data_IF_853815698066
#
_entry.id   IF_853815698066
#
_cell.length_a   1.000
_cell.length_b   1.000
_cell.length_c   1.000
_cell.angle_alpha   90.00
_cell.angle_beta   90.00
_cell.angle_gamma   90.00
#
_symmetry.space_group_name_H-M   'P 1'
#
loop_
_entity.id
_entity.type
_entity.pdbx_description
1 polymer ?
#
# COMPACT_ATOMS: atom_id res chain seq x y z
N UNK A 1 20.86 -4.46 0.64
CA UNK A 1 21.37 -4.26 -0.76
C UNK A 1 22.04 -3.04 -0.80
N UNK A 2 22.69 -2.38 -1.57
CA UNK A 2 24.01 -1.00 -2.02
C UNK A 2 22.96 0.15 -2.37
N UNK A 3 22.23 -0.26 -3.11
CA UNK A 3 21.14 0.40 -3.52
C UNK A 3 19.68 0.61 -2.98
N UNK A 4 19.33 2.00 -2.67
CA UNK A 4 17.82 1.74 -2.42
C UNK A 4 16.79 0.89 -2.67
N UNK A 5 15.53 0.59 -2.38
CA UNK A 5 15.12 -0.41 -2.19
C UNK A 5 13.19 0.23 -2.36
N UNK A 6 12.56 -1.07 -3.36
CA UNK A 6 10.93 -0.19 -3.45
C UNK A 6 10.37 -1.16 -2.60
N UNK A 7 9.61 -0.75 -1.36
CA UNK A 7 8.06 -1.38 -0.95
C UNK A 7 7.46 -0.84 -2.42
N UNK A 8 6.68 -2.06 -3.16
CA UNK A 8 5.91 -1.10 -4.10
C UNK A 8 4.22 -1.23 -3.59
N UNK A 9 3.93 -1.88 -2.94
CA UNK A 9 2.79 -1.59 -2.37
C UNK A 9 2.79 -2.26 -1.38
N UNK A 10 2.56 -1.75 0.33
CA UNK A 10 1.86 -2.07 1.46
C UNK A 10 1.88 -1.10 2.46
N UNK A 11 1.50 -1.50 3.64
CA UNK A 11 0.99 -0.39 4.65
C UNK A 11 1.88 -0.18 6.25
N UNK A 12 1.51 0.27 7.29
CA UNK A 12 1.87 0.04 8.27
C UNK A 12 1.14 -0.75 9.42
N UNK A 13 2.71 -1.42 9.72
CA UNK A 13 1.92 -3.01 10.35
C UNK A 13 1.30 -2.25 12.24
N UNK A 14 1.61 -0.63 12.57
CA UNK A 14 1.69 -0.38 13.90
C UNK A 14 0.21 0.46 13.64
N UNK A 15 -0.13 0.65 12.10
CA UNK A 15 -1.54 1.13 12.01
C UNK A 15 -2.68 0.06 12.18
N UNK A 16 -1.99 -1.27 10.75
CA UNK A 16 -2.87 -2.31 10.90
C UNK A 16 -2.31 -3.73 11.27
N UNK A 17 -2.59 -4.25 12.17
CA UNK A 17 -1.53 -5.47 13.03
C UNK A 17 -1.93 -6.81 12.33
N UNK A 18 -1.38 -6.79 10.73
CA UNK A 18 -1.52 -8.10 10.04
C UNK A 18 -0.37 -8.66 9.37
N UNK A 19 -0.14 -9.36 9.04
CA UNK A 19 1.04 -10.10 8.50
C UNK A 19 1.70 -9.82 7.00
N UNK A 20 0.58 -9.34 6.37
CA UNK A 20 1.20 -7.90 4.80
C UNK A 20 1.98 -6.84 5.25
N UNK A 21 1.47 -6.08 6.55
CA UNK A 21 2.03 -5.16 6.53
C UNK A 21 3.25 -4.78 7.46
N UNK A 22 4.01 -3.96 6.97
CA UNK A 22 5.47 -3.60 7.60
C UNK A 22 5.64 -3.31 8.57
N UNK A 23 6.36 -3.84 9.73
CA UNK A 23 7.30 -3.20 10.56
C UNK A 23 7.63 -2.04 11.31
N UNK A 24 7.58 -0.99 12.12
CA UNK A 24 8.41 0.56 11.52
C UNK A 24 9.98 0.33 11.52
N UNK A 25 10.79 -0.69 12.19
CA UNK A 25 11.87 -1.25 11.59
C UNK A 25 12.62 -1.49 10.17
N UNK A 26 11.62 -1.94 10.13
CA UNK A 26 12.11 -2.32 8.60
C UNK A 26 11.84 -0.72 7.99
N UNK A 27 10.85 0.00 8.18
CA UNK A 27 10.46 1.19 7.69
C UNK A 27 11.32 2.34 7.78
N UNK A 28 12.02 1.88 8.89
CA UNK A 28 13.08 2.99 9.15
C UNK A 28 14.32 3.02 8.55
N UNK A 29 14.61 1.40 8.49
CA UNK A 29 15.93 0.97 7.27
C UNK A 29 15.78 0.99 6.08
N UNK A 30 14.46 0.95 5.73
CA UNK A 30 14.15 1.65 4.17
C UNK A 30 14.69 2.67 4.11
N UNK A 31 13.94 3.90 4.71
CA UNK A 31 14.22 5.17 4.98
C UNK A 31 15.51 4.96 5.14
N UNK A 32 16.28 4.47 5.91
CA UNK A 32 17.74 4.68 5.92
C UNK A 32 18.62 4.68 4.68
N UNK A 33 18.58 3.98 3.86
CA UNK A 33 19.21 3.68 2.25
C UNK A 33 18.53 4.43 1.23
N UNK A 34 17.38 5.21 1.46
CA UNK A 34 17.01 5.96 0.52
C UNK A 34 16.16 5.54 -0.40
N UNK A 35 15.36 4.34 0.30
CA UNK A 35 14.26 3.82 0.07
C UNK A 35 13.00 4.49 -0.17
N UNK A 36 11.80 3.59 -0.65
CA UNK A 36 10.79 4.31 -0.66
C UNK A 36 9.65 3.08 -1.07
N UNK A 37 8.32 3.23 0.23
CA UNK A 37 7.05 2.41 0.24
C UNK A 37 6.01 3.50 -0.37
N UNK A 38 5.51 2.79 -1.15
CA UNK A 38 4.27 3.04 -1.91
C UNK A 38 3.14 2.16 -0.85
N UNK A 39 2.14 3.66 -0.35
CA UNK A 39 0.68 2.75 0.25
C UNK A 39 -0.07 2.02 -0.39
N UNK A 40 -0.57 0.49 0.20
CA UNK A 40 -1.83 -0.31 -0.56
C UNK A 40 -3.01 0.17 -0.36
N UNK A 41 -3.89 0.35 -1.49
CA UNK A 41 -5.19 0.33 -1.36
C UNK A 41 -6.03 -1.27 -1.55
N UNK A 42 -5.58 -2.07 -1.02
CA UNK A 42 -6.32 -3.68 -1.16
C UNK A 42 -7.43 -3.67 0.10
N UNK A 43 -8.53 -4.22 -0.38
CA UNK A 43 -9.61 -3.76 0.67
C UNK A 43 -9.11 -4.94 1.45
N UNK A 44 -9.07 -4.66 2.67
CA UNK A 44 -9.25 -5.56 4.51
C UNK A 44 -7.76 -4.83 4.47
N UNK A 45 -6.77 -4.15 3.51
CA UNK A 45 -5.35 -3.98 4.12
C UNK A 45 -5.56 -2.51 4.43
N UNK A 46 -6.32 -1.60 4.09
CA UNK A 46 -6.29 -0.50 4.13
C UNK A 46 -7.25 -0.09 6.17
N UNK A 47 -7.59 -0.64 6.15
CA UNK A 47 -8.92 -1.42 7.52
C UNK A 47 -7.26 -0.85 8.67
N UNK A 48 -8.13 -0.15 9.84
CA UNK A 48 -7.00 0.64 11.17
C UNK A 48 -7.52 -0.44 12.00
N UNK A 49 -7.02 -0.45 13.32
CA UNK A 49 -7.21 -0.83 14.39
C UNK A 49 -8.57 -0.39 14.76
N UNK A 50 -9.04 0.95 14.80
CA UNK A 50 -10.23 2.14 14.94
C UNK A 50 -10.95 1.79 13.94
N UNK A 51 -10.83 1.95 12.66
CA UNK A 51 -11.25 2.07 11.38
C UNK A 51 -11.65 0.64 10.89
N UNK A 52 -12.28 -0.09 10.91
CA UNK A 52 -12.00 -1.61 10.22
C UNK A 52 -12.93 -1.45 8.48
N UNK A 53 -13.39 0.06 8.26
CA UNK A 53 -13.90 -0.11 6.86
C UNK A 53 -12.79 0.26 6.13
N UNK A 54 -13.13 -0.16 5.14
CA UNK A 54 -11.44 0.47 4.03
C UNK A 54 -12.34 1.68 3.38
N UNK A 55 -11.69 2.51 3.62
CA UNK A 55 -11.40 4.22 2.93
C UNK A 55 -10.50 4.60 2.53
N UNK A 56 -10.65 5.86 1.75
CA UNK A 56 -9.45 7.25 1.27
C UNK A 56 -9.06 7.48 2.72
N UNK A 57 -9.45 7.66 3.81
CA UNK A 57 -9.31 8.05 5.09
C UNK A 57 -8.75 7.06 5.87
N UNK A 58 -8.43 5.84 5.84
CA UNK A 58 -8.13 4.57 6.46
C UNK A 58 -6.64 4.28 5.53
N UNK A 59 -6.65 4.80 4.17
CA UNK A 59 -5.48 4.84 3.13
C UNK A 59 -4.44 5.81 3.70
N UNK A 60 -5.29 7.39 3.67
CA UNK A 60 -4.35 8.53 4.04
C UNK A 60 -3.92 7.89 6.35
N UNK A 61 -4.26 7.33 6.34
CA UNK A 61 -3.95 6.87 7.61
C UNK A 61 -2.45 6.68 7.64
N UNK A 62 -2.63 5.55 6.97
CA UNK A 62 -1.35 4.71 6.71
C UNK A 62 -0.25 5.46 6.36
N UNK A 63 -0.43 6.26 5.07
CA UNK A 63 0.30 7.21 4.45
C UNK A 63 0.75 8.29 5.27
N UNK A 64 0.14 9.04 6.24
CA UNK A 64 0.20 9.80 7.59
C UNK A 64 1.30 9.60 8.31
N UNK A 65 1.12 8.51 9.03
CA UNK A 65 1.18 7.67 9.74
C UNK A 65 3.11 7.75 9.03
N UNK A 66 3.51 6.75 8.03
CA UNK A 66 4.22 6.35 7.38
C UNK A 66 5.28 7.91 7.00
N UNK A 67 4.83 9.08 6.53
CA UNK A 67 5.09 10.43 6.76
C UNK A 67 6.17 10.79 8.08
N UNK A 68 5.27 10.28 9.13
CA UNK A 68 5.53 11.08 10.15
C UNK A 68 6.76 10.16 10.77
N UNK A 69 6.46 8.99 10.20
CA UNK A 69 8.24 8.04 10.79
C UNK A 69 9.27 7.77 10.07
N UNK A 70 9.03 8.15 8.86
CA UNK A 70 10.58 8.18 8.15
C UNK A 70 10.18 9.28 7.04
N UNK A 71 9.36 10.12 7.26
CA UNK A 71 9.79 11.53 6.58
C UNK A 71 8.76 11.25 4.71
N UNK A 72 8.71 12.46 4.43
CA UNK A 72 7.68 12.29 3.11
C UNK A 72 8.52 12.11 1.58
N UNK A 73 10.24 12.09 1.83
CA UNK A 73 10.69 11.77 0.70
C UNK A 73 10.55 10.14 0.47
N UNK A 74 10.04 9.51 1.34
CA UNK A 74 9.88 7.89 1.64
C UNK A 74 8.72 7.33 1.42
N UNK A 75 7.47 8.24 0.97
CA UNK A 75 6.37 7.58 1.38
C UNK A 75 5.69 7.84 -0.17
N UNK A 76 4.97 7.52 -1.10
CA UNK A 76 4.18 7.24 -2.36
C UNK A 76 3.26 6.82 -2.29
N UNK A 77 2.42 6.87 -3.74
CA UNK A 77 1.00 6.08 -4.30
C UNK A 77 1.32 4.50 -4.65
N UNK A 78 0.97 3.56 -4.25
CA UNK A 78 1.31 1.96 -4.38
C UNK A 78 -0.09 1.06 -4.38
N UNK A 79 -1.27 1.69 -4.87
CA UNK A 79 -2.16 1.54 -4.33
C UNK A 79 -3.08 -0.03 -4.45
N UNK A 80 -2.43 -0.37 -5.63
CA UNK A 80 -2.34 -1.85 -6.32
C UNK A 80 -4.30 -1.76 -6.56
N UNK A 81 -5.02 -1.44 -6.93
CA UNK A 81 -6.36 -0.82 -7.09
C UNK A 81 -6.61 -1.46 -8.35
N UNK A 82 -7.38 -2.13 -9.16
CA UNK A 82 -8.31 -2.73 -10.33
C UNK A 82 -9.04 -2.22 -10.90
N UNK A 83 -10.04 -2.75 -12.08
CA UNK A 83 -11.20 -2.11 -13.08
C UNK A 83 -11.90 -3.40 -12.29
N UNK A 84 -13.58 -2.68 -11.07
CA UNK A 84 -14.44 -4.07 -10.73
C UNK A 84 -13.99 -4.70 -9.22
N UNK A 85 -14.13 -5.68 -9.41
CA UNK A 85 -14.68 -6.73 -7.86
C UNK A 85 -13.28 -6.74 -7.55
N UNK A 86 -12.14 -6.38 -6.67
CA UNK A 86 -10.94 -6.36 -6.27
C UNK A 86 -10.66 -7.24 -5.65
N UNK A 87 -12.08 -8.02 -4.84
CA UNK A 87 -11.98 -9.11 -3.91
C UNK A 87 -12.33 -10.55 -4.20
N UNK A 88 -13.05 -10.04 -5.37
CA UNK A 88 -13.49 -10.90 -6.36
C UNK A 88 -12.31 -11.93 -7.40
N UNK A 89 -11.52 -11.21 -7.88
CA UNK A 89 -10.10 -11.28 -8.10
C UNK A 89 -8.90 -12.08 -7.16
N UNK A 90 -9.27 -11.63 -6.10
CA UNK A 90 -8.20 -12.27 -4.76
C UNK A 90 -9.06 -13.90 -4.54
N UNK A 91 -10.27 -14.23 -4.52
CA UNK A 91 -10.82 -15.11 -4.53
C UNK A 91 -10.58 -16.33 -5.36
N UNK A 92 -10.77 -15.73 -7.02
CA UNK A 92 -10.14 -16.32 -7.93
C UNK A 92 -8.41 -16.65 -7.92
N UNK A 93 -7.60 -16.22 -7.31
CA UNK A 93 -6.55 -16.03 -7.15
C UNK A 93 -6.08 -17.04 -5.63
N UNK A 94 -6.14 -17.26 -4.98
CA UNK A 94 -6.40 -17.72 -3.80
C UNK A 94 -6.91 -19.53 -4.11
N UNK A 95 -8.17 -19.77 -4.76
CA UNK A 95 -8.51 -21.25 -5.47
C UNK A 95 -7.78 -21.52 -6.49
N UNK A 96 -7.18 -20.80 -7.25
CA UNK A 96 -5.69 -21.30 -8.30
C UNK A 96 -4.71 -21.18 -7.34
N UNK A 97 -4.22 -20.52 -6.70
CA UNK A 97 -3.05 -21.04 -6.05
C UNK A 97 -2.97 -22.21 -5.14
N UNK A 98 -4.27 -22.21 -4.41
CA UNK A 98 -4.48 -23.70 -3.51
C UNK A 98 -4.87 -24.82 -4.57
N UNK A 99 -5.08 -24.84 -5.74
CA UNK A 99 -4.79 -25.70 -6.97
C UNK A 99 -3.77 -26.24 -7.34
N UNK A 100 -3.02 -24.95 -8.25
CA UNK A 100 -2.18 -24.83 -8.91
C UNK A 100 -0.46 -24.31 -8.27
N UNK A 101 -0.51 -24.22 -6.98
CA UNK A 101 0.58 -23.25 -6.69
C UNK A 101 0.89 -21.98 -7.05
N UNK A 102 1.88 -21.20 -6.05
CA UNK A 102 2.45 -20.24 -6.64
C UNK A 102 4.15 -20.18 -7.75
N UNK A 103 3.96 -20.12 -8.43
CA UNK A 103 5.40 -20.08 -9.12
C UNK A 103 6.10 -21.64 -9.49
N UNK A 104 7.48 -21.64 -9.79
CA UNK A 104 8.22 -22.67 -9.97
C UNK A 104 8.57 -23.87 -9.07
N UNK A 105 7.81 -23.65 -7.72
CA UNK A 105 8.65 -24.23 -6.05
C UNK A 105 7.43 -24.22 -5.60
N UNK A 106 7.00 -25.49 -4.68
CA UNK A 106 5.47 -25.53 -3.75
C UNK A 106 5.99 -24.68 -2.44
N UNK A 107 5.06 -24.49 -2.02
CA UNK A 107 5.42 -23.69 -0.80
C UNK A 107 4.01 -24.02 0.24
N UNK A 108 3.89 -24.38 1.44
CA UNK A 108 3.08 -24.85 2.41
C UNK A 108 2.13 -23.58 2.32
N UNK A 109 1.01 -24.02 2.41
CA UNK A 109 -0.26 -22.99 2.82
C UNK A 109 -0.05 -22.18 3.64
N UNK A 110 -0.13 -21.27 3.73
CA UNK A 110 -0.12 -20.01 4.50
C UNK A 110 -1.55 -19.54 5.39
N UNK A 111 -1.58 -19.12 6.60
CA UNK A 111 -2.89 -18.98 6.61
C UNK A 111 -3.15 -17.71 6.52
N UNK A 112 -3.87 -16.87 6.23
CA UNK A 112 -3.89 -15.37 5.73
C UNK A 112 -5.05 -15.13 6.87
N UNK A 113 -4.43 -13.48 7.83
CA UNK A 113 -5.20 -12.76 8.92
C UNK A 113 -6.32 -12.37 8.12
N UNK A 114 -7.05 -12.42 7.33
CA UNK A 114 -7.96 -11.50 6.27
C UNK A 114 -9.07 -12.57 5.80
N UNK A 115 -10.79 -12.27 6.48
CA UNK A 115 -11.51 -13.16 5.73
C UNK A 115 -11.94 -12.67 4.09
N UNK A 116 -11.44 -13.06 3.28
CA UNK A 116 -11.72 -12.38 1.98
C UNK A 116 -13.13 -12.18 1.58
N UNK A 117 -13.53 -13.24 2.06
CA UNK A 117 -15.74 -12.83 1.89
C UNK A 117 -16.21 -12.23 2.34
N UNK A 118 -15.72 -11.53 3.89
CA UNK A 118 -16.45 -10.36 4.84
C UNK A 118 -16.02 -9.15 3.97
N UNK A 119 -14.96 -9.45 2.80
CA UNK A 119 -14.05 -7.99 2.74
C UNK A 119 -15.54 -6.93 1.33
N UNK A 120 -15.70 -5.53 1.62
CA UNK A 120 -16.15 -4.40 0.31
C UNK A 120 -15.39 -5.04 -0.66
N UNK A 121 -15.93 -4.95 -2.09
CA UNK A 121 -15.65 -5.28 -3.22
C UNK A 121 -14.09 -4.63 -3.88
N UNK A 122 -14.16 -3.03 -2.95
CA UNK A 122 -13.14 -1.81 -3.54
C UNK A 122 -12.65 -1.11 -1.42
N UNK A 123 -11.82 -0.56 -1.92
CA UNK A 123 -12.01 0.99 -0.85
C UNK A 123 -12.29 1.87 -1.85
N UNK A 124 -13.49 2.85 -0.56
CA UNK A 124 -14.49 3.57 -0.70
C UNK A 124 -13.23 5.10 -1.21
N UNK A 125 -13.78 5.40 -2.28
CA UNK A 125 -12.78 6.48 -2.53
C UNK A 125 -11.65 5.93 -3.38
N UNK A 126 -11.34 4.80 -3.46
CA UNK A 126 -10.22 4.26 -4.69
C UNK A 126 -9.84 3.06 -5.52
N UNK A 127 -11.50 3.05 -5.46
CA UNK A 127 -12.31 1.98 -6.44
C UNK A 127 -11.27 1.43 -7.52
N UNK A 128 -10.93 2.37 -8.31
CA UNK A 128 -9.94 2.32 -9.56
C UNK A 128 -8.65 2.89 -10.18
N UNK A 129 -7.78 2.16 -10.66
CA UNK A 129 -6.85 2.94 -11.14
C UNK A 129 -7.07 4.13 -12.01
N UNK A 130 -7.96 4.46 -12.18
CA UNK A 130 -8.05 6.02 -12.76
C UNK A 130 -8.22 7.28 -11.57
N UNK A 131 -9.22 6.88 -10.86
CA UNK A 131 -9.51 7.63 -9.61
C UNK A 131 -8.70 7.32 -8.68
N UNK A 132 -7.51 6.21 -8.09
CA UNK A 132 -7.41 6.48 -7.11
C UNK A 132 -6.72 7.44 -6.51
N UNK A 133 -5.38 7.33 -7.38
CA UNK A 133 -3.83 8.78 -7.67
C UNK A 133 -4.73 9.91 -7.36
N UNK A 134 -5.38 10.33 -8.09
CA UNK A 134 -6.26 11.74 -7.81
C UNK A 134 -6.58 11.74 -7.12
N UNK A 135 -7.56 10.97 -6.40
CA UNK A 135 -8.54 11.25 -5.25
C UNK A 135 -7.03 11.43 -3.77
N UNK A 136 -5.88 10.55 -3.82
CA UNK A 136 -5.14 10.93 -3.00
C UNK A 136 -4.51 12.58 -3.00
N UNK A 137 -4.45 12.73 -4.57
CA UNK A 137 -4.27 14.16 -4.65
C UNK A 137 -4.90 15.00 -4.19
N UNK A 138 -6.61 14.95 -4.21
CA UNK A 138 -7.51 15.96 -4.22
C UNK A 138 -7.58 15.62 -2.40
N UNK A 139 -7.24 14.73 -1.57
CA UNK A 139 -7.37 14.60 -0.07
C UNK A 139 -6.15 15.14 0.15
N UNK A 140 -5.02 15.14 -0.38
CA UNK A 140 -3.49 16.11 -0.05
C UNK A 140 -4.17 17.36 -0.22
N UNK A 141 -4.59 17.87 -1.34
CA UNK A 141 -4.66 19.53 -1.26
C UNK A 141 -5.79 19.66 -0.95
N UNK A 142 -6.55 19.14 -0.27
CA UNK A 142 -7.84 19.41 0.90
C UNK A 142 -7.02 19.41 2.11
N UNK A 143 -6.02 19.04 2.63
CA UNK A 143 -5.45 18.65 4.10
C UNK A 143 -4.64 19.87 4.19
N UNK A 144 -4.32 20.54 3.15
CA UNK A 144 -2.95 21.31 3.16
C UNK A 144 -1.55 21.28 2.69
N UNK A 145 -1.66 19.98 2.07
CA UNK A 145 0.09 19.79 1.69
C UNK A 145 0.08 21.36 0.70
N UNK A 146 1.53 20.90 0.55
CA UNK A 146 2.06 21.94 -0.10
C UNK A 146 2.71 21.21 -1.72
N UNK A 147 2.30 21.96 -2.84
CA UNK A 147 2.65 21.33 -4.24
C UNK A 147 4.10 20.49 -4.60
N UNK A 148 5.28 21.06 -3.51
CA UNK A 148 5.72 19.97 -3.89
C UNK A 148 6.37 18.89 -2.83
N UNK A 149 5.60 18.51 -1.62
CA UNK A 149 4.82 17.68 -1.28
C UNK A 149 4.25 16.69 -1.71
N UNK A 150 3.16 17.25 -2.52
CA UNK A 150 2.20 16.46 -3.57
C UNK A 150 2.93 16.22 -4.25
N UNK A 151 3.85 16.73 -5.16
CA UNK A 151 4.96 16.14 -6.44
C UNK A 151 5.70 14.80 -5.75
N UNK A 152 6.25 14.97 -4.67
CA UNK A 152 6.91 13.66 -3.71
C UNK A 152 5.99 12.40 -4.00
N UNK A 153 4.72 13.03 -3.28
CA UNK A 153 4.23 11.39 -2.99
C UNK A 153 3.84 11.00 -4.28
N UNK A 154 2.79 11.89 -5.23
CA UNK A 154 2.76 11.29 -6.81
C UNK A 154 3.36 10.61 -7.37
N UNK A 155 4.84 10.67 -7.66
CA UNK A 155 5.71 10.24 -7.91
C UNK A 155 7.46 10.41 -7.76
N UNK A 156 7.37 12.11 -7.74
CA UNK A 156 8.78 12.03 -7.42
C UNK A 156 9.87 11.27 -6.61
N UNK A 157 9.45 10.95 -5.45
CA UNK A 157 10.04 9.74 -4.47
C UNK A 157 9.99 8.68 -5.66
N UNK A 158 9.60 8.46 -5.96
CA UNK A 158 9.94 7.09 -6.98
C UNK A 158 10.62 7.21 -7.80
N UNK A 159 10.64 8.12 -9.29
CA UNK A 159 11.53 8.30 -9.81
C UNK A 159 12.50 8.55 -9.08
N UNK A 160 13.41 9.30 -8.00
CA UNK A 160 14.47 9.40 -7.34
C UNK A 160 14.90 8.04 -7.03
N UNK A 161 14.03 7.03 -6.98
CA UNK A 161 14.98 5.86 -6.47
C UNK A 161 15.07 5.24 -7.66
N UNK A 162 14.39 5.17 -9.00
CA UNK A 162 14.52 5.00 -9.92
C UNK A 162 15.66 5.29 -10.49
N UNK A 163 16.12 6.65 -10.49
CA UNK A 163 16.89 7.53 -10.94
C UNK A 163 18.84 6.90 -10.51
N UNK A 164 18.38 6.22 -9.25
CA UNK A 164 19.58 5.68 -8.12
C UNK A 164 20.53 4.15 -8.44
N UNK A 165 18.63 3.57 -9.12
CA UNK A 165 19.42 1.92 -9.45
C UNK A 165 19.68 1.79 -10.46
N UNK A 166 18.60 2.11 -11.67
CA UNK A 166 18.98 1.89 -13.49
C UNK A 166 19.96 2.55 -13.59
#
# INVERSE_FOLDING_TARGET
>A
SKKPVIISHAGSKTVHPIKRMVPDDVLKALAEIGGVIGIEAAPGYTATKDNPVPSIDTYMAHMEYCIELMGIDHVGCGPDTLYGDHVGLYKLYDDRMTKDGMGHYSRPKQQEDLEVTELPTHVKGLENPTEAVHNVIRWLVKNGYSDEDIAKIAGKNALRVLEKVW
#
